data_IF_154002040233
#
_entry.id   IF_154002040233
#
_cell.length_a   1.000
_cell.length_b   1.000
_cell.length_c   1.000
_cell.angle_alpha   90.00
_cell.angle_beta   90.00
_cell.angle_gamma   90.00
#
_symmetry.space_group_name_H-M   'P 1'
#
loop_
_entity.id
_entity.type
_entity.pdbx_description
1 polymer ?
#
# COMPACT_ATOMS: atom_id res chain seq x y z
N UNK A 1 1.53 4.94 24.83
CA UNK A 1 0.55 3.86 23.64
C UNK A 1 -0.73 4.40 23.74
N UNK A 2 -1.12 4.54 22.29
CA UNK A 2 -2.37 5.65 21.98
C UNK A 2 -3.91 4.43 22.59
N UNK A 3 -4.33 4.75 23.25
CA UNK A 3 -5.81 4.11 23.67
C UNK A 3 -6.76 4.13 22.31
N UNK A 4 -7.63 2.58 22.78
CA UNK A 4 -8.13 2.25 21.43
C UNK A 4 -9.31 3.70 21.01
N UNK A 5 -9.38 4.39 21.51
CA UNK A 5 -10.48 6.02 20.94
C UNK A 5 -9.38 6.34 19.77
N UNK A 6 -8.60 6.89 20.43
CA UNK A 6 -7.49 7.96 19.88
C UNK A 6 -6.60 6.80 18.51
N UNK A 7 -6.35 5.74 18.69
CA UNK A 7 -6.43 4.68 17.68
C UNK A 7 -7.18 4.65 16.37
N UNK A 8 -8.70 4.91 16.31
CA UNK A 8 -9.56 4.63 15.51
C UNK A 8 -9.53 5.89 15.26
N UNK A 9 -9.18 7.10 15.42
CA UNK A 9 -9.58 8.44 15.16
C UNK A 9 -8.69 8.98 13.98
N UNK A 10 -7.38 8.09 14.57
CA UNK A 10 -6.24 8.25 13.82
C UNK A 10 -6.41 7.73 12.54
N UNK A 11 -6.90 6.04 12.36
CA UNK A 11 -7.12 5.68 11.69
C UNK A 11 -8.08 6.11 10.44
N UNK A 12 -9.11 6.79 11.25
CA UNK A 12 -10.67 7.15 10.41
C UNK A 12 -10.27 8.26 9.21
N UNK A 13 -8.81 8.78 9.72
CA UNK A 13 -7.91 9.81 8.71
C UNK A 13 -8.10 9.47 7.56
N UNK A 14 -7.26 7.98 7.46
CA UNK A 14 -7.03 6.78 6.57
C UNK A 14 -7.92 5.94 5.89
N UNK A 15 -8.80 5.45 6.69
CA UNK A 15 -9.90 4.93 6.17
C UNK A 15 -11.18 5.60 5.78
N UNK A 16 -11.34 6.57 5.51
CA UNK A 16 -12.96 7.56 5.50
C UNK A 16 -12.57 8.73 4.17
N UNK A 17 -11.15 8.86 3.94
CA UNK A 17 -11.10 9.52 2.29
C UNK A 17 -12.13 8.72 1.27
N UNK A 18 -12.25 9.62 0.18
CA UNK A 18 -13.10 8.93 -1.22
C UNK A 18 -12.12 7.92 -1.63
N UNK A 19 -10.49 8.50 -1.44
CA UNK A 19 -9.40 8.34 -2.59
C UNK A 19 -8.13 8.07 -1.80
N UNK A 20 -7.35 7.19 -1.09
CA UNK A 20 -6.40 7.38 -0.53
C UNK A 20 -5.22 6.92 -1.34
N UNK A 21 -4.30 7.26 -1.18
CA UNK A 21 -2.67 7.61 -2.45
C UNK A 21 -1.59 7.13 -0.89
N UNK A 22 -1.29 5.76 -1.21
CA UNK A 22 -0.35 5.51 -0.49
C UNK A 22 1.09 5.24 -1.30
N UNK A 23 2.45 6.14 -0.76
CA UNK A 23 3.52 5.96 -1.74
C UNK A 23 4.26 4.93 -0.74
N UNK A 24 5.47 4.74 -1.86
CA UNK A 24 6.43 3.57 -1.70
C UNK A 24 5.73 2.65 -0.60
N UNK A 25 5.05 2.15 -0.56
CA UNK A 25 4.32 0.49 0.28
C UNK A 25 5.82 -0.37 0.22
N UNK A 26 5.91 -0.62 1.43
CA UNK A 26 6.80 -1.68 1.73
C UNK A 26 8.35 -1.58 1.44
N UNK A 27 8.66 0.06 1.23
CA UNK A 27 10.40 0.33 0.92
C UNK A 27 11.24 -0.12 1.84
N UNK A 28 12.33 -1.06 1.47
CA UNK A 28 12.94 -1.22 2.00
C UNK A 28 12.60 -2.31 3.38
N UNK A 29 11.63 -2.89 3.46
CA UNK A 29 10.77 -3.64 3.72
C UNK A 29 11.17 -4.37 4.96
N UNK A 30 11.28 -3.85 6.01
CA UNK A 30 12.21 -4.05 7.35
C UNK A 30 11.76 -2.88 8.57
N UNK A 31 10.57 -2.06 8.26
CA UNK A 31 10.80 -0.81 9.40
C UNK A 31 9.15 -0.51 9.82
N UNK A 32 8.40 -1.11 8.77
CA UNK A 32 6.95 -0.36 9.28
C UNK A 32 6.17 -1.60 9.83
N UNK A 33 5.47 -1.73 11.30
CA UNK A 33 4.88 -2.22 12.39
C UNK A 33 3.49 -2.93 11.17
N UNK A 34 3.74 -4.06 10.53
CA UNK A 34 2.65 -4.57 9.61
C UNK A 34 1.08 -4.20 10.12
N UNK A 35 0.89 -4.17 11.38
CA UNK A 35 -0.41 -3.85 11.86
C UNK A 35 -1.54 -2.69 11.27
N UNK A 36 -0.61 -1.39 11.07
CA UNK A 36 -1.56 -0.57 10.78
C UNK A 36 -1.42 -0.39 9.43
N UNK A 37 -0.66 -0.80 8.54
CA UNK A 37 -1.18 -1.15 6.86
C UNK A 37 -2.42 -1.86 6.65
N UNK A 38 -1.93 -3.28 7.74
CA UNK A 38 -3.37 -4.15 7.73
C UNK A 38 -4.83 -3.68 7.61
N UNK A 39 -4.55 -2.79 8.88
CA UNK A 39 -5.73 -2.42 9.47
C UNK A 39 -6.44 -1.42 8.46
N UNK A 40 -5.85 -0.66 7.63
CA UNK A 40 -6.01 0.37 6.73
C UNK A 40 -6.45 -0.04 5.68
N UNK A 41 -5.25 -1.27 4.95
CA UNK A 41 -5.93 -1.64 3.69
C UNK A 41 -7.11 -2.62 4.36
N UNK A 42 -7.58 -3.71 5.13
CA UNK A 42 -8.36 -4.21 5.41
C UNK A 42 -10.05 -3.21 5.27
N UNK A 43 -10.09 -2.39 6.35
CA UNK A 43 -10.78 -1.17 6.52
C UNK A 43 -11.42 -0.45 5.10
N UNK A 44 -10.44 -0.71 4.06
CA UNK A 44 -10.90 0.49 3.13
C UNK A 44 -10.94 -0.68 1.79
N UNK A 45 -10.65 -1.88 1.76
CA UNK A 45 -10.91 -3.29 0.92
C UNK A 45 -12.61 -3.52 1.23
N UNK A 46 -13.35 -3.62 3.04
CA UNK A 46 -14.22 -4.25 3.32
C UNK A 46 -15.50 -3.26 2.83
N UNK A 47 -15.19 -1.77 2.68
CA UNK A 47 -15.84 -0.77 2.14
C UNK A 47 -15.60 -0.77 0.89
N UNK A 48 -14.92 -1.30 0.08
CA UNK A 48 -14.56 -0.87 -1.36
C UNK A 48 -14.25 0.73 -1.76
N UNK A 49 -14.23 1.11 -0.77
CA UNK A 49 -12.98 1.99 -0.76
C UNK A 49 -11.76 2.22 -1.67
N UNK A 50 -11.82 3.26 -2.66
CA UNK A 50 -10.90 2.76 -3.80
C UNK A 50 -8.97 3.48 -3.49
N UNK A 51 -8.25 2.64 -3.47
CA UNK A 51 -6.56 3.31 -3.05
C UNK A 51 -5.85 3.55 -4.53
N UNK A 52 -5.01 3.98 -4.42
CA UNK A 52 -3.84 4.07 -5.70
C UNK A 52 -2.45 3.92 -4.57
N UNK A 53 -1.45 3.01 -4.95
CA UNK A 53 -0.65 2.74 -4.35
C UNK A 53 0.34 2.72 -5.23
N UNK A 54 1.77 2.86 -4.88
CA UNK A 54 3.04 3.10 -5.25
C UNK A 54 3.98 1.79 -4.69
N UNK A 55 5.02 1.06 -5.07
CA UNK A 55 5.72 0.23 -4.59
C UNK A 55 7.56 0.35 -5.15
N UNK A 56 7.99 -0.02 -4.46
CA UNK A 56 9.59 -0.63 -5.24
C UNK A 56 9.25 -2.09 -5.54
N UNK A 57 8.35 -2.67 -4.99
CA UNK A 57 8.33 -4.03 -4.85
C UNK A 57 6.82 -4.35 -6.49
N UNK A 58 7.01 -5.42 -7.19
CA UNK A 58 6.22 -6.10 -7.87
C UNK A 58 4.88 -6.87 -7.36
N UNK A 59 4.18 -6.99 -7.86
CA UNK A 59 3.17 -8.15 -6.83
C UNK A 59 3.82 -9.24 -6.55
N UNK A 60 4.26 -10.33 -6.81
CA UNK A 60 5.02 -11.55 -5.88
C UNK A 60 5.85 -10.42 -5.55
N UNK A 61 6.76 -9.55 -4.59
CA UNK A 61 7.48 -9.09 -3.86
C UNK A 61 6.53 -8.77 -2.70
N UNK A 62 5.25 -8.01 -3.33
CA UNK A 62 4.31 -7.49 -2.33
C UNK A 62 3.51 -8.89 -1.53
N UNK A 63 3.41 -10.00 -2.63
CA UNK A 63 2.60 -11.29 -1.75
C UNK A 63 3.77 -11.75 -1.05
N UNK A 64 4.97 -11.61 -1.03
CA UNK A 64 6.13 -12.59 -0.27
C UNK A 64 6.31 -11.35 1.03
N UNK A 65 6.18 -10.75 1.12
CA UNK A 65 6.06 -10.13 2.16
C UNK A 65 4.89 -9.86 3.30
N UNK A 66 3.60 -10.07 2.37
CA UNK A 66 2.18 -10.46 3.23
C UNK A 66 1.17 -10.54 2.30
N UNK A 67 1.29 -11.36 2.15
CA UNK A 67 -0.06 -12.62 0.72
C UNK A 67 -1.81 -12.18 1.72
N UNK A 68 -1.87 -11.64 2.71
CA UNK A 68 -3.28 -11.28 3.01
C UNK A 68 -3.20 -9.98 2.70
N UNK A 69 -2.31 -8.82 2.77
CA UNK A 69 -2.60 -7.27 2.49
C UNK A 69 -2.13 -7.06 0.89
N UNK A 70 -1.56 -8.19 0.40
CA UNK A 70 -1.17 -7.78 -1.22
C UNK A 70 -2.26 -8.35 -2.14
N UNK A 71 -2.96 -9.72 -1.38
CA UNK A 71 -3.93 -10.13 -2.27
C UNK A 71 -4.99 -9.40 -2.71
N UNK A 72 -5.79 -8.51 -1.41
CA UNK A 72 -6.79 -7.76 -1.56
C UNK A 72 -6.34 -6.36 -1.90
N UNK A 73 -5.16 -6.16 -2.20
CA UNK A 73 -4.02 -4.98 -3.29
C UNK A 73 -4.76 -5.04 -4.24
N UNK A 74 -4.13 -6.41 -4.85
CA UNK A 74 -4.12 -7.02 -6.33
C UNK A 74 -5.19 -6.99 -7.01
N UNK A 75 -6.60 -7.66 -5.78
CA UNK A 75 -8.24 -7.68 -5.95
C UNK A 75 -8.77 -6.79 -6.44
N UNK A 76 -8.47 -5.73 -5.40
CA UNK A 76 -8.85 -4.21 -5.94
C UNK A 76 -8.08 -3.02 -7.05
N UNK A 77 -7.17 -4.23 -7.08
CA UNK A 77 -6.55 -3.01 -8.24
C UNK A 77 -7.09 -3.71 -9.77
N UNK A 78 -7.29 -4.77 -9.99
CA UNK A 78 -7.57 -5.42 -11.04
C UNK A 78 -7.30 -5.21 -12.48
N UNK A 79 -7.76 -4.95 -13.53
CA UNK A 79 -6.87 -4.23 -14.78
C UNK A 79 -6.00 -3.10 -14.65
N UNK A 80 -5.50 -2.54 -13.31
CA UNK A 80 -5.18 -1.20 -13.29
C UNK A 80 -3.82 -1.69 -11.95
N UNK A 81 -3.10 -2.45 -12.46
CA UNK A 81 -1.67 -2.69 -11.79
C UNK A 81 -0.72 -2.43 -12.82
N UNK A 82 0.23 -1.99 -13.24
CA UNK A 82 1.35 -1.63 -13.70
C UNK A 82 2.62 -1.61 -12.79
N UNK A 83 3.45 -2.83 -13.51
CA UNK A 83 4.71 -3.40 -13.18
C UNK A 83 5.70 -2.50 -14.42
N UNK A 84 6.46 -1.36 -13.59
CA UNK A 84 7.83 -1.18 -14.52
C UNK A 84 9.19 -2.16 -14.36
N UNK A 85 9.20 -2.68 -15.18
CA UNK A 85 10.35 -4.04 -15.11
C UNK A 85 11.56 -3.78 -16.30
N UNK A 86 12.85 -3.84 -15.67
CA UNK A 86 13.88 -3.14 -16.42
C UNK A 86 14.79 -2.00 -16.24
N UNK A 87 15.98 -2.12 -16.87
CA UNK A 87 16.88 -0.97 -16.44
C UNK A 87 16.92 0.38 -16.92
N UNK A 88 17.00 1.53 -16.58
CA UNK A 88 16.94 2.81 -17.04
C UNK A 88 15.77 3.28 -16.31
N UNK A 89 14.87 2.91 -15.88
CA UNK A 89 13.92 3.23 -15.16
C UNK A 89 14.12 4.29 -14.10
N UNK A 90 15.41 4.58 -13.42
CA UNK A 90 15.48 5.95 -12.81
C UNK A 90 15.82 7.35 -13.81
N UNK A 91 14.72 8.07 -14.00
CA UNK A 91 14.78 8.99 -14.71
C UNK A 91 15.31 10.63 -14.25
N UNK A 92 15.93 10.24 -13.30
CA UNK A 92 16.49 11.40 -12.64
C UNK A 92 18.32 11.09 -12.69
N UNK A 93 18.44 10.06 -13.56
CA UNK A 93 20.14 9.41 -13.95
C UNK A 93 19.94 9.34 -15.26
N UNK A 94 19.10 9.67 -15.91
CA UNK A 94 18.70 9.72 -17.37
C UNK A 94 19.86 11.19 -17.76
N UNK A 95 21.26 11.18 -18.86
CA UNK A 95 21.66 12.14 -19.14
C UNK A 95 23.11 12.42 -17.89
N UNK A 96 23.09 11.65 -17.05
CA UNK A 96 24.57 11.22 -16.44
C UNK A 96 25.44 10.01 -17.41
#
# INVERSE_FOLDING_TARGET
>A
MLDEYEYAKVCRRFTSPRLLFIDDLYKGAASTDPKYVYDIINARYLAKRPMLITSELHADGLMHIDEAVASRIIEMSRSYIRELRGDGLNYRLRGL
#
